data_IF_675767933120
#
_entry.id   IF_675767933120
#
_cell.length_a   1.000
_cell.length_b   1.000
_cell.length_c   1.000
_cell.angle_alpha   90.00
_cell.angle_beta   90.00
_cell.angle_gamma   90.00
#
_symmetry.space_group_name_H-M   'P 1'
#
loop_
_entity.id
_entity.type
_entity.pdbx_description
1 polymer ?
#
# COMPACT_ATOMS: atom_id res chain seq x y z
N UNK A 1 -11.81 -6.64 -7.27
CA UNK A 1 -11.50 -5.36 -6.95
C UNK A 1 -11.50 -5.11 -5.63
N UNK A 2 -10.02 -4.77 -5.40
CA UNK A 2 -9.47 -4.37 -4.32
C UNK A 2 -9.08 -4.12 -2.52
N UNK A 3 -10.71 -3.11 -3.25
CA UNK A 3 -11.50 -2.81 -1.89
C UNK A 3 -13.04 -1.66 -2.04
N UNK A 4 -13.73 -2.64 -1.23
CA UNK A 4 -15.21 -2.05 -0.74
C UNK A 4 -15.39 -1.10 -1.57
N UNK A 5 -14.92 -0.04 -1.50
CA UNK A 5 -15.16 2.13 -1.80
C UNK A 5 -14.70 1.47 -3.52
N UNK A 6 -13.88 0.62 -3.97
CA UNK A 6 -13.81 0.44 -5.64
C UNK A 6 -15.23 -0.44 -6.24
N UNK A 7 -15.45 -1.56 -5.64
CA UNK A 7 -16.48 -2.59 -5.52
C UNK A 7 -18.02 -1.29 -5.58
N UNK A 8 -18.29 -0.89 -5.33
CA UNK A 8 -19.41 0.34 -4.62
C UNK A 8 -19.18 1.69 -6.10
N UNK A 9 -18.26 1.74 -6.48
CA UNK A 9 -18.08 2.77 -7.25
C UNK A 9 -18.13 2.13 -8.93
N UNK A 10 -17.91 0.86 -8.74
CA UNK A 10 -18.01 0.02 -9.98
C UNK A 10 -19.22 0.00 -10.46
N UNK A 11 -20.30 -0.59 -9.02
CA UNK A 11 -21.32 -1.20 -9.00
C UNK A 11 -22.46 0.16 -9.78
N UNK A 12 -21.97 1.51 -9.27
CA UNK A 12 -22.97 2.44 -9.87
C UNK A 12 -22.69 2.44 -11.33
N UNK A 13 -21.87 1.94 -12.01
CA UNK A 13 -21.73 2.36 -13.22
C UNK A 13 -22.51 0.62 -14.05
N UNK A 14 -22.97 -0.26 -13.33
CA UNK A 14 -23.33 -1.36 -14.01
C UNK A 14 -25.01 -1.46 -13.67
N UNK A 15 -25.26 -2.16 -14.62
CA UNK A 15 -26.65 -2.96 -14.16
C UNK A 15 -26.84 -3.56 -13.29
N UNK A 16 -28.45 -4.28 -12.66
CA UNK A 16 -28.28 -4.79 -11.61
C UNK A 16 -27.77 -6.20 -11.52
N UNK A 17 -28.24 -6.50 -12.73
CA UNK A 17 -27.57 -8.21 -13.29
C UNK A 17 -26.60 -8.30 -13.00
N UNK A 18 -25.07 -7.30 -13.42
CA UNK A 18 -24.02 -7.16 -12.88
C UNK A 18 -23.26 -7.35 -11.68
N UNK A 19 -23.91 -6.31 -10.66
CA UNK A 19 -23.42 -6.30 -9.70
C UNK A 19 -22.79 -7.76 -9.09
N UNK A 20 -23.36 -8.39 -8.79
CA UNK A 20 -23.02 -9.09 -7.75
C UNK A 20 -21.74 -10.32 -8.84
N UNK A 21 -21.30 -10.13 -9.35
CA UNK A 21 -20.13 -10.61 -10.67
C UNK A 21 -18.95 -9.81 -9.84
N UNK A 22 -19.05 -8.57 -9.83
CA UNK A 22 -17.74 -7.64 -8.81
C UNK A 22 -17.77 -7.91 -7.43
N UNK A 23 -16.59 -8.72 -7.08
CA UNK A 23 -16.60 -9.48 -5.41
C UNK A 23 -14.95 -8.50 -5.34
N UNK A 24 -14.98 -7.87 -3.97
CA UNK A 24 -14.26 -7.74 -3.70
C UNK A 24 -12.83 -8.76 -2.70
N UNK A 25 -11.98 -8.46 -3.57
CA UNK A 25 -10.51 -9.25 -3.16
C UNK A 25 -8.92 -8.54 -2.94
N UNK A 26 -9.05 -8.85 -1.61
CA UNK A 26 -8.50 -7.94 -1.07
C UNK A 26 -6.53 -7.75 -1.97
N UNK A 27 -5.62 -6.68 -1.61
CA UNK A 27 -4.28 -6.74 -2.73
C UNK A 27 -3.32 -7.99 -2.36
N UNK A 28 -2.71 -8.86 -2.98
CA UNK A 28 -2.03 -9.84 -2.42
C UNK A 28 -0.99 -9.39 -1.28
N UNK A 29 -0.82 -7.88 -1.68
CA UNK A 29 0.22 -6.89 -0.93
C UNK A 29 0.37 -6.82 0.43
N UNK A 30 -0.93 -7.27 1.14
CA UNK A 30 -1.83 -6.75 2.04
C UNK A 30 -1.44 -8.60 3.29
N UNK A 31 -1.69 -9.33 2.35
CA UNK A 31 -1.52 -10.35 3.03
C UNK A 31 -0.18 -11.33 2.73
N UNK A 32 0.79 -10.62 2.40
CA UNK A 32 2.13 -11.26 1.47
C UNK A 32 2.53 -12.27 2.65
N UNK A 33 2.90 -11.84 4.20
CA UNK A 33 3.60 -12.59 5.44
C UNK A 33 2.83 -14.48 5.01
N UNK A 34 1.18 -14.51 4.80
CA UNK A 34 0.71 -15.29 4.25
C UNK A 34 1.30 -16.52 3.17
N UNK A 35 1.76 -15.02 2.47
CA UNK A 35 2.09 -16.11 0.54
C UNK A 35 3.16 -16.34 0.77
N UNK A 36 4.52 -15.64 1.43
CA UNK A 36 5.83 -16.02 1.66
C UNK A 36 6.70 -16.27 2.82
N UNK A 37 6.77 -17.56 3.34
CA UNK A 37 7.22 -17.22 5.01
C UNK A 37 8.37 -17.10 5.26
N UNK A 38 9.67 -16.72 4.49
CA UNK A 38 10.50 -15.56 4.30
C UNK A 38 9.99 -14.50 5.11
N UNK A 39 8.71 -13.53 4.81
CA UNK A 39 8.36 -12.42 5.40
C UNK A 39 7.55 -12.32 7.45
N UNK A 40 7.88 -13.69 8.04
CA UNK A 40 7.97 -13.75 9.12
C UNK A 40 8.20 -13.15 9.89
N UNK A 41 7.85 -12.36 11.05
CA UNK A 41 8.21 -11.48 12.41
C UNK A 41 9.97 -11.51 12.19
N UNK A 42 10.64 -10.46 12.25
CA UNK A 42 11.86 -10.33 12.37
C UNK A 42 12.48 -10.58 14.08
N UNK A 43 13.34 -10.81 14.22
CA UNK A 43 13.91 -10.84 15.63
C UNK A 43 14.15 -9.70 16.27
N UNK A 44 14.12 -8.78 15.78
CA UNK A 44 14.48 -7.15 15.79
C UNK A 44 14.03 -6.52 15.00
N UNK A 45 13.10 -5.11 15.08
CA UNK A 45 13.00 -4.20 14.70
C UNK A 45 14.30 -3.13 15.25
N UNK A 46 14.45 -2.21 14.05
CA UNK A 46 15.11 -1.02 14.10
C UNK A 46 14.23 -0.31 14.21
N UNK A 47 14.72 1.04 15.46
CA UNK A 47 14.32 2.32 15.74
C UNK A 47 14.09 3.30 14.71
N UNK A 48 13.45 2.87 13.51
CA UNK A 48 12.97 3.62 12.25
C UNK A 48 11.64 4.10 11.93
N UNK A 49 11.17 5.29 11.41
CA UNK A 49 10.49 5.26 10.63
C UNK A 49 10.15 5.95 9.46
N UNK A 50 9.74 4.71 8.49
CA UNK A 50 9.79 5.58 7.07
C UNK A 50 8.47 6.49 6.54
N UNK A 51 8.95 7.19 6.31
CA UNK A 51 8.15 8.38 5.09
C UNK A 51 8.05 8.06 3.64
N UNK A 52 6.32 8.67 3.48
CA UNK A 52 6.39 8.47 1.71
C UNK A 52 5.71 9.31 1.76
N UNK A 53 5.54 10.63 1.07
CA UNK A 53 5.36 11.43 0.51
C UNK A 53 4.96 10.78 -1.13
N UNK A 54 3.98 11.05 -1.55
CA UNK A 54 3.58 10.99 -3.25
C UNK A 54 3.51 12.42 -3.73
N UNK A 55 4.67 12.56 -4.81
CA UNK A 55 4.94 13.95 -5.12
C UNK A 55 4.32 14.02 -6.49
N UNK A 56 3.92 13.21 -7.40
CA UNK A 56 3.02 13.31 -8.24
C UNK A 56 1.26 13.81 -8.33
N UNK A 57 1.43 14.84 -9.15
CA UNK A 57 -0.43 15.52 -8.90
C UNK A 57 -0.26 16.54 -8.10
N UNK A 58 0.72 16.88 -7.48
CA UNK A 58 0.88 17.63 -6.37
C UNK A 58 -0.14 18.90 -6.24
N UNK A 59 -0.50 19.41 -7.53
CA UNK A 59 -1.87 20.46 -7.49
C UNK A 59 -3.30 20.09 -6.80
N UNK A 60 -3.60 18.59 -7.16
CA UNK A 60 -4.85 17.79 -6.55
C UNK A 60 -4.50 17.45 -5.29
N UNK A 61 -3.49 16.91 -4.71
CA UNK A 61 -3.47 16.46 -3.32
C UNK A 61 -3.04 17.53 -2.27
N UNK A 62 -2.74 18.41 -2.82
CA UNK A 62 -2.34 19.80 -2.02
C UNK A 62 -3.61 21.48 -2.25
N UNK A 63 -3.52 21.04 -3.44
CA UNK A 63 -4.08 22.36 -3.81
C UNK A 63 -3.23 23.73 -3.50
N UNK A 64 -3.63 24.87 -2.65
CA UNK A 64 -3.02 25.89 -2.35
C UNK A 64 -2.07 25.73 -1.08
N UNK A 65 -2.07 24.44 -0.60
CA UNK A 65 -2.06 24.21 0.97
C UNK A 65 -0.77 23.41 0.71
N UNK A 66 0.27 23.49 -0.05
CA UNK A 66 1.50 23.21 -0.29
C UNK A 66 2.49 23.16 0.95
N UNK A 67 2.24 25.06 1.32
CA UNK A 67 3.41 25.76 2.13
C UNK A 67 3.03 24.97 3.79
N UNK A 68 1.74 24.96 3.88
CA UNK A 68 1.34 24.76 4.70
C UNK A 68 1.33 23.20 5.10
N UNK A 69 1.03 21.76 4.36
CA UNK A 69 1.12 20.48 4.30
C UNK A 69 2.91 20.59 4.85
N UNK A 70 3.51 21.16 4.39
CA UNK A 70 5.02 21.23 4.26
C UNK A 70 5.86 21.45 5.64
N UNK A 71 5.05 23.02 6.49
CA UNK A 71 5.21 23.04 7.54
C UNK A 71 4.65 22.28 8.53
N UNK A 72 3.40 21.64 8.69
CA UNK A 72 2.98 20.52 9.12
C UNK A 72 3.80 19.16 9.03
N UNK A 73 4.46 18.62 8.40
CA UNK A 73 5.13 17.35 8.03
C UNK A 73 6.66 17.80 8.74
N UNK A 74 7.26 18.66 8.62
CA UNK A 74 8.44 19.55 9.59
C UNK A 74 8.21 19.48 11.09
N UNK A 75 7.12 20.10 11.14
CA UNK A 75 7.00 19.29 12.74
C UNK A 75 6.47 18.23 13.24
N UNK A 76 5.92 17.51 11.82
CA UNK A 76 5.85 15.93 12.83
C UNK A 76 6.95 15.70 12.87
N UNK A 77 8.05 15.59 11.44
CA UNK A 77 9.24 15.10 11.91
C UNK A 77 9.82 15.00 13.14
N UNK A 78 10.34 16.51 13.21
CA UNK A 78 10.94 16.69 14.54
C UNK A 78 10.45 16.15 15.75
N UNK A 79 9.11 16.04 15.97
CA UNK A 79 8.41 15.52 17.06
C UNK A 79 8.47 13.70 17.21
N UNK A 80 8.84 13.30 15.88
CA UNK A 80 9.26 11.77 15.13
C UNK A 80 10.37 11.26 16.03
N UNK A 81 11.44 12.44 15.65
CA UNK A 81 13.18 11.98 15.43
C UNK A 81 13.58 12.17 17.03
N UNK A 82 12.35 12.14 18.36
CA UNK A 82 13.14 12.49 19.55
C UNK A 82 12.40 10.60 20.18
N UNK A 83 11.85 9.90 19.35
CA UNK A 83 12.17 8.24 19.41
C UNK A 83 12.30 7.43 18.66
N UNK A 84 12.48 7.84 17.52
CA UNK A 84 13.12 7.05 16.11
C UNK A 84 13.87 8.02 15.26
N UNK A 85 14.58 7.03 14.25
CA UNK A 85 15.46 8.07 13.68
C UNK A 85 13.84 7.93 12.42
N UNK A 86 14.13 8.81 11.67
CA UNK A 86 13.27 9.38 10.24
C UNK A 86 13.68 9.09 9.59
N UNK A 87 13.37 8.18 8.11
CA UNK A 87 14.06 8.49 7.05
C UNK A 87 12.85 8.36 5.60
N UNK A 88 13.39 8.98 4.83
CA UNK A 88 12.64 9.02 3.80
C UNK A 88 12.70 7.91 2.43
N UNK A 89 11.16 7.65 2.31
CA UNK A 89 11.22 6.38 1.40
C UNK A 89 10.41 6.54 0.03
N UNK A 90 11.60 7.13 -0.70
CA UNK A 90 11.21 7.35 -2.00
C UNK A 90 10.68 6.51 -3.41
N UNK A 91 9.46 6.20 -3.45
CA UNK A 91 8.32 5.17 -4.37
C UNK A 91 8.94 5.47 -5.97
N UNK A 92 9.21 7.40 -6.29
CA UNK A 92 9.76 7.73 -7.25
C UNK A 92 10.51 8.40 -7.30
N UNK A 93 11.80 8.82 -8.30
CA UNK A 93 12.61 9.81 -8.45
C UNK A 93 11.92 11.43 -7.65
N UNK A 94 10.60 11.57 -8.31
CA UNK A 94 9.74 12.48 -8.40
C UNK A 94 9.21 13.16 -6.66
N UNK A 95 9.39 11.96 -6.33
CA UNK A 95 9.15 11.94 -4.54
C UNK A 95 10.57 12.63 -3.87
N UNK A 96 11.52 12.21 -4.23
CA UNK A 96 12.64 13.60 -3.78
C UNK A 96 13.02 14.69 -3.55
N UNK A 97 11.65 15.26 -4.25
CA UNK A 97 11.01 16.80 -4.29
C UNK A 97 11.01 16.94 -3.00
N UNK A 98 9.95 16.11 -2.16
CA UNK A 98 10.06 16.43 -0.83
C UNK A 98 10.96 16.40 0.63
N UNK A 99 12.18 15.97 0.05
CA UNK A 99 12.90 15.83 0.99
C UNK A 99 14.16 17.67 0.77
N UNK A 100 13.88 17.87 -0.56
CA UNK A 100 14.48 19.29 -1.38
C UNK A 100 14.08 20.69 -0.52
N UNK A 101 12.52 20.30 -0.49
CA UNK A 101 11.42 21.32 -0.29
C UNK A 101 11.97 21.51 1.36
N UNK A 102 11.92 19.75 2.12
CA UNK A 102 12.01 20.33 3.40
C UNK A 102 13.54 20.78 3.76
N UNK A 103 14.53 20.86 3.37
CA UNK A 103 15.52 21.19 3.50
C UNK A 103 15.82 22.69 3.20
N UNK A 104 15.12 23.41 1.67
CA UNK A 104 15.34 24.64 1.46
C UNK A 104 14.28 25.51 2.74
N UNK A 105 13.19 24.96 2.78
CA UNK A 105 12.25 25.75 3.73
C UNK A 105 12.34 26.07 5.47
N UNK A 106 12.48 24.14 5.54
CA UNK A 106 12.99 24.20 7.01
C UNK A 106 13.60 23.50 7.93
N UNK A 107 14.94 23.80 6.79
CA UNK A 107 16.47 23.67 7.09
C UNK A 107 16.60 21.94 8.01
N UNK A 108 15.60 20.97 7.05
CA UNK A 108 15.22 19.46 7.63
C UNK A 108 16.45 18.65 6.68
N UNK A 109 17.25 17.62 6.78
CA UNK A 109 17.66 17.19 6.35
C UNK A 109 17.05 15.23 6.67
N UNK A 110 16.84 14.51 6.16
CA UNK A 110 16.64 13.13 5.93
C UNK A 110 17.42 12.14 5.76
N UNK A 111 18.01 10.79 5.81
CA UNK A 111 18.29 10.18 5.09
C UNK A 111 16.85 9.98 4.17
N UNK A 112 17.43 9.20 2.51
CA UNK A 112 16.24 8.83 1.68
C UNK A 112 16.51 7.18 1.63
N UNK A 113 15.64 6.33 1.40
CA UNK A 113 15.78 5.17 0.85
C UNK A 113 15.41 5.28 -0.52
N UNK A 114 15.71 5.05 -1.58
CA UNK A 114 15.82 5.56 -2.71
C UNK A 114 14.90 3.59 -3.39
N UNK A 115 13.88 3.41 -2.99
CA UNK A 115 13.29 2.07 -3.15
C UNK A 115 12.70 2.09 -4.82
N UNK A 116 12.96 3.07 -5.99
CA UNK A 116 12.96 3.16 -6.96
C UNK A 116 13.94 2.01 -7.54
N UNK A 117 15.32 2.13 -6.79
CA UNK A 117 16.41 1.50 -7.21
C UNK A 117 16.53 0.05 -6.59
N UNK A 118 15.70 -0.48 -5.73
CA UNK A 118 15.68 -1.47 -5.06
C UNK A 118 14.91 -2.74 -5.48
N UNK A 119 15.52 -4.17 -5.01
CA UNK A 119 14.83 -5.75 -5.38
C UNK A 119 13.66 -5.02 -4.39
N UNK A 120 12.00 -6.34 -5.36
CA UNK A 120 10.97 -6.18 -4.36
C UNK A 120 11.75 -6.97 -3.01
N UNK A 121 12.37 -7.80 -2.78
CA UNK A 121 12.79 -8.53 -1.91
C UNK A 121 13.82 -7.56 -0.61
N UNK A 122 14.57 -6.67 -1.35
CA UNK A 122 14.79 -5.54 -0.53
C UNK A 122 13.88 -4.35 0.22
N UNK A 123 12.90 -4.39 -0.81
CA UNK A 123 11.82 -3.78 -0.19
C UNK A 123 11.30 -4.15 0.79
N UNK A 124 10.78 -5.45 0.67
CA UNK A 124 9.97 -6.24 1.91
C UNK A 124 10.83 -6.55 2.95
N UNK A 125 12.27 -6.20 2.84
CA UNK A 125 13.00 -6.64 4.01
C UNK A 125 13.35 -5.57 4.99
N UNK A 126 13.61 -4.11 3.93
CA UNK A 126 13.46 -2.59 4.79
C UNK A 126 12.36 -2.90 5.42
N UNK A 127 11.00 -3.15 4.96
CA UNK A 127 9.87 -2.69 5.74
C UNK A 127 9.39 -3.34 6.51
N UNK A 128 10.05 -4.86 6.78
CA UNK A 128 9.62 -5.83 7.94
C UNK A 128 10.31 -5.52 8.72
N UNK A 129 11.49 -4.66 9.01
CA UNK A 129 12.56 -4.34 10.04
C UNK A 129 12.08 -2.81 10.60
N UNK A 130 11.12 -1.95 9.88
CA UNK A 130 10.79 -1.01 10.68
C UNK A 130 9.79 -1.06 11.24
N UNK A 131 9.76 0.35 12.22
CA UNK A 131 8.83 -0.15 13.03
C UNK A 131 7.42 1.01 13.06
N UNK A 132 7.89 1.18 11.63
CA UNK A 132 6.12 2.22 11.48
C UNK A 132 6.29 3.10 10.12
N UNK A 133 5.34 3.24 9.32
CA UNK A 133 5.50 3.41 7.83
C UNK A 133 4.14 4.24 7.91
N UNK A 134 4.44 5.85 7.31
CA UNK A 134 3.89 6.59 7.50
C UNK A 134 3.88 6.49 5.57
N UNK A 135 2.54 6.82 4.88
CA UNK A 135 2.25 6.23 3.39
C UNK A 135 1.07 7.43 2.91
N UNK A 136 1.83 7.70 1.78
CA UNK A 136 0.65 9.32 1.25
C UNK A 136 0.27 8.52 -0.50
N UNK A 137 0.74 7.02 -0.90
CA UNK A 137 -0.02 5.92 -1.91
C UNK A 137 -0.31 4.75 -1.16
N UNK A 138 -1.25 4.55 -2.17
CA UNK A 138 -1.88 3.31 -1.62
C UNK A 138 -1.45 1.61 -1.42
N UNK A 139 -0.34 1.66 -2.07
CA UNK A 139 0.81 0.85 -1.93
C UNK A 139 2.28 1.21 -0.70
N UNK A 140 2.22 2.44 -0.73
CA UNK A 140 3.09 2.70 0.64
C UNK A 140 2.88 2.48 1.96
N UNK A 141 1.13 2.12 2.19
CA UNK A 141 0.62 1.63 2.70
C UNK A 141 0.35 -0.04 3.00
N UNK A 142 -0.17 -0.57 1.95
CA UNK A 142 -0.20 -1.82 1.70
C UNK A 142 0.87 -2.45 1.67
N UNK A 143 2.10 -2.38 1.32
CA UNK A 143 2.88 -3.11 0.98
C UNK A 143 3.64 -3.96 2.73
N UNK A 144 4.05 -2.86 3.36
CA UNK A 144 4.39 -2.40 5.03
C UNK A 144 3.72 -3.48 5.55
N UNK A 145 2.28 -2.94 5.59
CA UNK A 145 1.19 -3.78 6.43
C UNK A 145 1.44 -5.08 6.09
N UNK A 146 1.21 -5.25 4.89
CA UNK A 146 1.85 -6.60 4.21
C UNK A 146 3.07 -7.58 5.04
N UNK A 147 3.53 -6.70 5.06
CA UNK A 147 5.11 -7.19 5.99
C UNK A 147 4.72 -7.30 7.28
N UNK A 148 3.67 -6.60 8.00
CA UNK A 148 3.59 -6.97 9.47
C UNK A 148 3.96 -5.74 9.91
N UNK A 149 4.46 -4.58 9.63
CA UNK A 149 4.80 -3.11 10.00
C UNK A 149 3.73 -2.47 9.76
N UNK A 150 3.40 -1.95 11.14
CA UNK A 150 2.29 -0.98 11.68
C UNK A 150 2.26 0.00 10.37
N UNK A 151 1.15 0.89 9.89
CA UNK A 151 0.85 1.62 9.39
C UNK A 151 0.10 2.98 9.64
N UNK A 152 0.50 4.46 9.12
CA UNK A 152 -0.14 5.58 9.02
C UNK A 152 -0.82 5.96 7.67
N UNK A 153 -1.52 6.27 7.38
CA UNK A 153 -1.89 6.58 5.83
C UNK A 153 -2.09 8.18 6.25
N UNK A 154 -1.11 9.08 4.93
CA UNK A 154 -1.64 10.28 5.04
C UNK A 154 -2.88 10.09 3.89
N UNK A 155 -3.92 10.33 4.05
CA UNK A 155 -5.16 10.82 3.37
C UNK A 155 -5.25 12.18 2.13
N UNK A 156 -4.17 11.85 1.38
CA UNK A 156 -4.46 12.87 0.04
C UNK A 156 -5.79 12.66 -0.81
N UNK A 157 -6.39 11.57 -1.07
CA UNK A 157 -7.74 11.47 -1.32
C UNK A 157 -8.73 10.14 -1.37
N UNK A 158 -9.76 10.44 -1.02
CA UNK A 158 -10.99 9.71 -0.69
C UNK A 158 -10.25 7.45 -0.76
N UNK A 159 -9.57 7.27 -1.98
CA UNK A 159 -9.02 5.98 -1.85
C UNK A 159 -8.23 5.45 -1.43
N UNK A 160 -7.59 6.32 -0.58
CA UNK A 160 -6.70 5.68 0.45
C UNK A 160 -7.33 5.35 1.84
N UNK A 161 -8.43 5.94 2.05
CA UNK A 161 -9.27 5.63 2.95
C UNK A 161 -9.68 4.07 3.35
N UNK A 162 -10.46 3.77 1.61
CA UNK A 162 -10.70 2.75 1.52
C UNK A 162 -10.11 1.65 1.99
N UNK A 163 -8.82 0.86 1.54
CA UNK A 163 -8.05 0.46 2.72
C UNK A 163 -8.18 0.52 3.59
N UNK A 164 -8.06 1.42 4.32
CA UNK A 164 -8.26 1.20 6.62
C UNK A 164 -9.79 1.24 6.50
N UNK A 165 -10.61 1.71 5.79
CA UNK A 165 -11.96 1.05 5.92
C UNK A 165 -12.47 -0.36 6.02
N UNK A 166 -11.84 -1.56 4.82
CA UNK A 166 -11.47 -2.59 4.77
C UNK A 166 -10.72 -3.32 5.70
N UNK A 167 -10.16 -2.54 6.41
CA UNK A 167 -9.63 -3.50 7.68
C UNK A 167 -9.82 -2.75 8.76
N UNK A 168 -11.06 -1.99 9.01
CA UNK A 168 -11.84 -1.97 10.04
C UNK A 168 -10.88 -0.85 11.12
N UNK A 169 -10.11 -0.04 10.31
CA UNK A 169 -8.99 1.10 11.24
C UNK A 169 -8.77 2.54 10.55
N UNK A 170 -10.12 3.08 10.09
CA UNK A 170 -9.93 4.67 9.70
C UNK A 170 -9.24 5.32 10.76
N UNK A 171 -9.56 5.10 11.91
CA UNK A 171 -8.17 6.15 12.43
C UNK A 171 -6.80 5.88 12.29
N UNK A 172 -6.10 4.86 11.77
CA UNK A 172 -5.16 5.46 10.79
C UNK A 172 -4.94 6.02 9.59
N UNK A 173 -5.84 6.48 9.42
CA UNK A 173 -5.74 7.98 8.12
C UNK A 173 -5.52 9.21 8.92
N UNK A 174 -4.65 9.87 8.44
CA UNK A 174 -4.52 11.27 9.10
C UNK A 174 -4.70 12.17 7.37
N UNK A 175 -5.98 12.89 7.40
CA UNK A 175 -6.02 13.76 6.29
C UNK A 175 -4.81 14.61 5.91
N UNK A 176 -4.30 15.08 4.85
CA UNK A 176 -3.46 15.72 4.50
C UNK A 176 -3.83 17.32 4.35
N UNK A 177 -5.17 17.61 4.65
CA UNK A 177 -5.58 19.25 4.68
C UNK A 177 -6.16 19.33 6.56
N UNK A 178 -5.79 18.58 7.57
CA UNK A 178 -5.79 18.36 8.40
C UNK A 178 -5.05 20.05 8.85
N UNK A 179 -5.87 20.79 9.40
CA UNK A 179 -5.30 21.87 10.02
C UNK A 179 -3.90 21.81 10.97
N UNK A 180 -3.80 20.94 12.11
CA UNK A 180 -2.96 20.05 12.98
C UNK A 180 -2.62 18.95 12.57
N UNK A 181 -2.27 18.78 11.23
CA UNK A 181 -1.87 17.38 10.48
C UNK A 181 -0.95 16.86 11.33
N UNK A 182 0.40 17.82 11.68
CA UNK A 182 1.62 17.98 12.45
C UNK A 182 1.83 16.96 13.52
N UNK A 183 0.90 17.79 14.66
CA UNK A 183 0.29 17.58 16.23
C UNK A 183 -0.10 15.80 15.69
N UNK A 184 -1.29 15.51 15.46
CA UNK A 184 -2.02 14.86 14.61
C UNK A 184 -1.24 13.72 14.21
N UNK A 185 -0.04 13.56 13.57
CA UNK A 185 0.65 12.54 12.84
C UNK A 185 1.69 12.49 13.66
N UNK A 186 2.18 13.20 14.73
CA UNK A 186 3.21 12.88 15.57
C UNK A 186 2.38 12.13 17.19
N UNK A 187 1.14 12.84 17.50
CA UNK A 187 0.54 12.18 18.18
C UNK A 187 0.33 10.04 17.96
N UNK A 188 0.10 10.54 16.89
CA UNK A 188 -0.67 8.78 16.24
C UNK A 188 0.89 8.02 16.16
N UNK A 189 1.93 8.66 15.68
CA UNK A 189 2.94 7.64 15.63
C UNK A 189 3.80 7.38 16.93
N UNK A 190 3.50 8.15 18.09
CA UNK A 190 4.43 7.53 19.29
C UNK A 190 3.04 7.04 19.95
N UNK A 191 2.18 6.62 19.70
CA UNK A 191 1.22 5.64 20.23
C UNK A 191 1.73 4.40 19.44
N UNK A 192 1.88 4.62 18.45
CA UNK A 192 2.37 3.26 17.57
C UNK A 192 3.65 3.28 18.09
N UNK A 193 4.73 3.92 18.74
CA UNK A 193 5.81 3.26 19.01
C UNK A 193 6.18 3.35 20.60
N UNK A 194 5.32 3.74 20.94
CA UNK A 194 5.38 3.47 22.42
C UNK A 194 4.82 2.22 22.88
N UNK A 195 3.77 1.51 22.27
CA UNK A 195 3.13 0.13 22.65
C UNK A 195 3.20 -0.40 21.07
N UNK A 196 4.45 -0.46 20.46
CA UNK A 196 5.06 -1.26 19.43
C UNK A 196 4.21 -2.47 18.83
N UNK A 197 4.31 -3.57 20.22
CA UNK A 197 4.05 -5.18 20.15
C UNK A 197 2.84 -5.07 19.77
N UNK A 198 1.60 -4.52 20.60
CA UNK A 198 0.14 -3.66 20.69
C UNK A 198 -0.29 -3.65 19.00
N UNK A 199 0.76 -2.35 18.33
CA UNK A 199 0.49 -1.95 17.45
C UNK A 199 0.86 -3.46 15.67
N UNK A 200 1.82 -4.17 16.07
CA UNK A 200 2.42 -5.04 15.05
C UNK A 200 0.91 -6.09 15.10
N UNK A 201 0.74 -6.67 16.38
CA UNK A 201 -0.42 -7.71 16.91
C UNK A 201 -1.98 -7.37 16.29
N UNK A 202 -2.31 -6.05 16.43
CA UNK A 202 -3.37 -5.46 15.66
C UNK A 202 -3.09 -5.62 13.85
N UNK A 203 -2.10 -5.45 13.07
CA UNK A 203 -1.72 -5.64 12.31
C UNK A 203 -2.09 -6.86 11.61
N UNK A 204 -1.34 -7.74 12.45
CA UNK A 204 -1.68 -9.37 12.18
C UNK A 204 -3.12 -9.97 12.33
N UNK A 205 -3.38 -8.92 13.29
CA UNK A 205 -5.11 -9.58 13.39
C UNK A 205 -5.72 -9.08 12.15
N UNK A 206 -5.77 -7.92 11.49
CA UNK A 206 -6.67 -7.45 10.44
C UNK A 206 -6.09 -7.98 8.88
N UNK A 207 -4.64 -8.85 8.84
CA UNK A 207 -4.29 -9.97 8.41
C UNK A 207 -5.24 -10.84 8.05
N UNK A 208 -5.32 -11.71 9.21
CA UNK A 208 -6.14 -12.90 9.37
C UNK A 208 -7.15 -12.56 8.63
N UNK A 209 -8.16 -11.49 8.60
CA UNK A 209 -9.93 -11.15 8.44
C UNK A 209 -8.89 -11.06 6.82
N UNK A 210 -8.47 -10.42 6.33
CA UNK A 210 -8.04 -10.16 4.44
C UNK A 210 -7.56 -11.83 4.06
N UNK A 211 -6.46 -12.57 4.57
CA UNK A 211 -6.63 -14.34 4.42
C UNK A 211 -7.39 -14.83 3.99
N UNK A 212 -8.17 -14.68 5.30
CA UNK A 212 -9.62 -15.62 5.00
C UNK A 212 -10.62 -15.04 4.58
N UNK A 213 -10.84 -13.80 3.56
CA UNK A 213 -11.48 -13.32 2.32
C UNK A 213 -10.29 -13.98 0.87
N UNK A 214 -9.09 -14.37 1.16
CA UNK A 214 -8.65 -14.06 -0.30
C UNK A 214 -8.89 -16.16 -0.85
N UNK A 215 -8.63 -16.62 0.84
CA UNK A 215 -8.74 -18.29 0.79
C UNK A 215 -10.18 -18.56 0.35
N UNK A 216 -11.38 -18.26 0.94
CA UNK A 216 -12.43 -17.71 0.53
C UNK A 216 -12.93 -17.80 -0.95
N UNK A 217 -12.39 -16.57 -1.96
CA UNK A 217 -12.41 -15.94 -2.83
C UNK A 217 -11.67 -16.78 -4.04
N UNK A 218 -10.44 -17.45 -3.44
CA UNK A 218 -9.91 -18.66 -4.03
C UNK A 218 -10.69 -20.04 -4.41
N UNK A 219 -11.20 -20.05 -3.43
CA UNK A 219 -11.67 -21.39 -3.23
C UNK A 219 -13.14 -21.45 -4.51
N UNK A 220 -13.28 -20.49 -4.29
CA UNK A 220 -14.73 -19.89 -5.50
C UNK A 220 -13.95 -19.99 -6.70
N UNK A 221 -12.69 -19.60 -6.72
CA UNK A 221 -12.11 -19.57 -8.01
C UNK A 221 -11.86 -20.76 -8.51
N UNK A 222 -11.51 -21.84 -7.65
CA UNK A 222 -10.74 -22.99 -7.96
C UNK A 222 -11.86 -23.96 -8.54
N UNK A 223 -13.64 -23.66 -8.18
CA UNK A 223 -14.83 -24.51 -8.70
C UNK A 223 -15.24 -23.85 -9.86
N UNK A 224 -15.29 -22.85 -10.12
CA UNK A 224 -15.31 -21.95 -11.08
C UNK A 224 -14.40 -22.48 -12.40
N UNK A 225 -13.19 -22.32 -12.32
CA UNK A 225 -11.85 -22.56 -12.87
C UNK A 225 -11.23 -23.98 -13.52
N UNK A 226 -11.51 -24.87 -12.04
CA UNK A 226 -10.66 -26.42 -12.04
C UNK A 226 -9.19 -26.12 -11.48
N UNK A 227 -8.93 -24.55 -11.48
CA UNK A 227 -7.56 -25.04 -11.11
C UNK A 227 -7.23 -25.15 -9.76
N UNK A 228 -5.75 -25.98 -9.73
CA UNK A 228 -5.46 -27.12 -8.31
C UNK A 228 -5.11 -25.89 -7.03
N UNK A 229 -5.52 -26.55 -6.07
CA UNK A 229 -4.56 -25.51 -4.37
C UNK A 229 -3.39 -25.22 -5.00
N UNK A 230 -3.37 -23.83 -4.77
CA UNK A 230 -1.80 -23.29 -4.78
C UNK A 230 -1.34 -23.64 -3.48
N UNK A 231 -1.89 -24.03 -2.56
CA UNK A 231 -1.47 -24.08 -0.52
C UNK A 231 -1.76 -25.53 -0.16
N UNK A 232 -2.20 -26.54 -1.33
CA UNK A 232 -2.57 -27.83 -0.87
C UNK A 232 -0.91 -28.31 -0.87
N UNK A 233 -1.20 -29.38 0.16
CA UNK A 233 0.69 -30.57 0.21
C UNK A 233 0.36 -31.05 -1.42
N UNK A 234 1.42 -30.55 -2.01
CA UNK A 234 1.67 -31.62 -3.50
C UNK A 234 1.65 -32.98 -3.07
N UNK A 235 0.66 -33.18 -3.99
CA UNK A 235 0.64 -34.63 -5.03
C UNK A 235 1.58 -35.26 -4.78
N UNK A 236 1.78 -36.24 -4.66
CA UNK A 236 2.95 -37.06 -5.05
C UNK A 236 3.99 -36.97 -6.24
N UNK A 237 3.29 -36.20 -7.37
CA UNK A 237 3.96 -36.02 -8.52
C UNK A 237 3.87 -34.39 -9.13
N UNK A 238 3.48 -33.59 -7.95
CA UNK A 238 3.23 -32.37 -8.04
C UNK A 238 4.73 -31.33 -7.69
N UNK A 239 5.91 -31.07 -8.61
CA UNK A 239 6.78 -29.70 -8.17
C UNK A 239 6.07 -28.57 -7.73
N UNK A 240 6.36 -27.47 -7.04
CA UNK A 240 5.89 -26.46 -6.85
C UNK A 240 5.43 -26.20 -8.30
N UNK A 241 4.38 -25.85 -8.90
CA UNK A 241 3.90 -25.14 -10.15
C UNK A 241 3.64 -23.78 -10.03
N UNK A 242 4.61 -22.65 -10.08
CA UNK A 242 4.78 -21.41 -10.11
C UNK A 242 4.01 -21.22 -11.44
N UNK A 243 3.23 -20.70 -11.91
CA UNK A 243 2.90 -20.11 -13.61
C UNK A 243 4.12 -19.69 -14.12
N UNK A 244 4.66 -19.62 -14.85
CA UNK A 244 6.00 -18.99 -15.38
C UNK A 244 5.26 -17.46 -15.99
N UNK A 245 5.43 -16.39 -15.78
CA UNK A 245 5.27 -15.21 -16.52
C UNK A 245 5.33 -15.57 -17.71
N UNK A 246 4.14 -15.55 -18.51
CA UNK A 246 4.01 -15.67 -20.35
C UNK A 246 4.98 -14.65 -20.75
N UNK A 247 6.26 -15.31 -20.98
CA UNK A 247 7.15 -14.53 -22.02
C UNK A 247 6.47 -13.13 -23.05
N UNK A 248 6.22 -12.69 -23.20
CA UNK A 248 5.92 -11.75 -24.34
C UNK A 248 6.99 -12.24 -25.75
N UNK A 249 6.51 -13.70 -25.97
CA UNK A 249 7.44 -14.16 -27.09
C UNK A 249 6.60 -15.37 -27.89
N UNK A 250 5.09 -14.82 -28.38
CA UNK A 250 4.20 -16.30 -28.47
C UNK A 250 3.49 -15.42 -29.72
N UNK A 251 3.45 -15.01 -31.03
CA UNK A 251 2.39 -15.19 -32.41
C UNK A 251 1.71 -14.00 -31.85
N UNK A 252 2.00 -13.22 -31.90
CA UNK A 252 0.91 -11.71 -32.11
C UNK A 252 -0.30 -12.21 -33.56
N UNK A 253 -1.67 -13.13 -33.09
CA UNK A 253 -2.14 -12.79 -34.16
C UNK A 253 -2.91 -11.68 -33.77
N UNK A 254 -2.81 -10.85 -35.15
CA UNK A 254 -3.31 -9.89 -35.70
C UNK A 254 -4.65 -9.49 -34.93
N UNK A 255 -4.75 -8.43 -34.29
CA UNK A 255 -6.37 -8.01 -34.28
C UNK A 255 -6.88 -7.67 -35.58
N UNK A 256 -8.18 -7.71 -35.22
CA UNK A 256 -8.63 -7.21 -36.80
C UNK A 256 -8.86 -5.93 -36.32
N UNK A 257 -8.37 -4.93 -37.86
CA UNK A 257 -8.03 -3.48 -37.66
C UNK A 257 -9.31 -2.90 -37.62
N UNK A 258 -9.69 -2.17 -37.12
CA UNK A 258 -10.91 -1.32 -37.21
C UNK A 258 -11.14 -0.14 -38.30
N UNK A 259 -11.64 -1.17 -39.08
CA UNK A 259 -11.61 0.16 -40.09
C UNK A 259 -13.08 1.30 -39.84
N UNK A 260 -12.03 2.54 -39.77
CA UNK A 260 -12.90 3.76 -39.75
C UNK A 260 -14.14 3.72 -41.05
N UNK A 261 -14.93 4.28 -40.63
CA UNK A 261 -15.90 4.41 -41.67
C UNK A 261 -16.32 5.90 -42.59
N UNK A 262 -15.88 5.40 -43.69
CA UNK A 262 -15.67 6.73 -44.42
C UNK A 262 -17.32 7.84 -44.26
N UNK A 263 -16.97 8.71 -44.88
CA UNK A 263 -18.13 9.98 -44.43
C UNK A 263 -19.30 9.79 -45.64
N UNK A 264 -20.51 9.76 -45.67
CA UNK A 264 -21.67 9.96 -46.38
C UNK A 264 -21.11 11.01 -46.89
N UNK A 265 -21.72 11.13 -48.14
CA UNK A 265 -22.38 12.76 -49.05
C UNK A 265 -23.45 13.23 -48.74
#
# INVERSE_FOLDING_TARGET
LRNHGSVARVWELLPASLREKVRYQPCPTTVARHLDPRLAEPAVREDTVLINCAYDRAGLRFGHDYGHFLAEMAAAIRAMSAAAEVRYAAHMPADERFVDDLRREHGLILPVEPLYLLSNDAIRDLYRRTRLVIGMRGHAGMIPFGCGTPVISLVSHPKLAYFLADIDRPDWGVSVHERALGARLAERARAVLADHPAAVADVHDRQRTLWSVTRENLALLRELTGLPDPFGEPGPDAGPVVPAPRSATGEDRAAPSLRTAPPTP
#
